data_IF_244525494854
#
_entry.id   IF_244525494854
#
_cell.length_a   1.000
_cell.length_b   1.000
_cell.length_c   1.000
_cell.angle_alpha   90.00
_cell.angle_beta   90.00
_cell.angle_gamma   90.00
#
_symmetry.space_group_name_H-M   'P 1'
#
loop_
_entity.id
_entity.type
_entity.pdbx_description
1 polymer ?
#
# COMPACT_ATOMS: atom_id res chain seq x y z
N UNK A 1 37.15 -2.17 91.39
CA UNK A 1 37.00 -2.61 89.89
C UNK A 1 38.12 -3.97 89.23
N UNK A 2 37.72 -4.80 88.83
CA UNK A 2 38.25 -6.25 88.40
C UNK A 2 39.11 -6.00 87.10
N UNK A 3 39.99 -6.43 87.04
CA UNK A 3 41.36 -6.17 86.07
C UNK A 3 41.07 -7.54 84.42
N UNK A 4 40.57 -7.18 83.41
CA UNK A 4 40.48 -7.96 82.54
C UNK A 4 41.02 -8.96 82.63
N UNK A 5 41.16 -10.15 82.22
CA UNK A 5 42.10 -11.36 81.91
C UNK A 5 42.81 -10.92 80.61
N UNK A 6 44.62 -10.57 81.03
CA UNK A 6 45.46 -11.03 79.74
C UNK A 6 45.22 -12.31 79.21
N UNK A 7 44.74 -11.74 77.96
CA UNK A 7 44.77 -13.48 76.61
C UNK A 7 43.48 -13.22 75.54
N UNK A 8 42.53 -12.50 75.64
CA UNK A 8 41.50 -12.84 74.39
C UNK A 8 42.19 -11.86 72.59
N UNK A 9 42.10 -12.84 72.33
CA UNK A 9 42.15 -12.26 70.82
C UNK A 9 41.60 -11.02 70.37
N UNK A 10 42.21 -9.70 70.13
CA UNK A 10 41.16 -8.91 69.57
C UNK A 10 40.50 -9.10 68.17
N UNK A 11 39.48 -8.32 67.98
CA UNK A 11 39.06 -8.58 66.85
C UNK A 11 39.91 -7.62 65.63
N UNK A 12 40.33 -8.66 64.80
CA UNK A 12 41.22 -8.45 63.58
C UNK A 12 40.18 -7.82 62.47
N UNK A 13 40.00 -7.07 61.84
CA UNK A 13 39.09 -6.36 60.98
C UNK A 13 40.62 -6.16 59.91
N UNK A 14 39.70 -7.59 58.85
CA UNK A 14 40.63 -7.35 57.73
C UNK A 14 39.92 -7.31 56.37
N UNK A 15 40.77 -5.57 55.79
CA UNK A 15 39.41 -5.09 54.61
C UNK A 15 40.06 -6.06 53.15
N UNK A 16 39.31 -6.50 53.10
CA UNK A 16 39.37 -7.06 51.19
C UNK A 16 40.51 -6.11 50.73
N UNK A 17 41.78 -6.12 50.40
CA UNK A 17 42.29 -5.24 49.14
C UNK A 17 41.40 -5.61 47.72
N UNK A 18 41.18 -4.28 47.31
CA UNK A 18 40.56 -4.19 45.90
C UNK A 18 41.41 -4.84 44.77
N UNK A 19 41.21 -6.09 44.17
CA UNK A 19 41.83 -6.13 42.71
C UNK A 19 42.19 -5.41 42.50
N UNK A 20 43.32 -4.87 41.72
CA UNK A 20 43.87 -4.00 40.68
C UNK A 20 42.77 -4.49 39.44
N UNK A 21 42.28 -3.22 39.17
CA UNK A 21 41.93 -3.55 37.80
C UNK A 21 41.44 -4.52 36.39
N UNK A 22 40.55 -5.98 36.89
CA UNK A 22 40.01 -6.45 35.73
C UNK A 22 39.29 -5.46 34.70
N UNK A 23 40.24 -4.84 34.05
CA UNK A 23 39.46 -4.36 32.57
C UNK A 23 37.85 -5.28 32.31
N UNK A 24 36.59 -4.49 32.73
CA UNK A 24 35.40 -5.04 32.24
C UNK A 24 35.68 -4.62 30.75
N UNK A 25 36.17 -5.29 30.00
CA UNK A 25 35.45 -5.38 28.89
C UNK A 25 33.62 -5.00 28.56
N UNK A 26 32.96 -4.19 28.30
CA UNK A 26 32.08 -4.14 28.48
C UNK A 26 31.47 -5.13 26.98
N UNK A 27 31.28 -5.79 27.26
CA UNK A 27 30.80 -7.13 26.12
C UNK A 27 29.32 -6.73 25.76
N UNK A 28 29.03 -5.91 24.36
CA UNK A 28 27.77 -5.98 24.32
C UNK A 28 26.40 -6.97 24.02
N UNK A 29 25.50 -6.66 24.17
CA UNK A 29 24.84 -7.95 24.75
C UNK A 29 24.41 -8.64 22.80
N UNK A 30 24.48 -8.20 21.84
CA UNK A 30 24.42 -8.51 20.60
C UNK A 30 25.77 -9.65 20.44
N UNK A 31 26.62 -9.54 21.06
CA UNK A 31 28.08 -10.61 20.88
C UNK A 31 28.39 -11.64 21.41
N UNK A 32 27.95 -11.26 22.61
CA UNK A 32 28.70 -12.43 23.85
C UNK A 32 27.49 -13.86 24.02
N UNK A 33 28.59 -15.07 23.47
CA UNK A 33 27.91 -16.31 23.94
C UNK A 33 27.42 -16.46 25.56
N UNK A 34 26.34 -17.04 26.00
CA UNK A 34 26.13 -17.47 27.28
C UNK A 34 27.04 -18.47 28.22
N UNK A 35 27.98 -19.34 27.48
CA UNK A 35 29.75 -19.14 27.91
C UNK A 35 30.61 -18.58 28.56
N UNK A 36 30.74 -17.17 27.70
CA UNK A 36 31.50 -16.36 27.98
C UNK A 36 30.84 -15.57 29.37
N UNK A 37 29.64 -15.14 29.17
CA UNK A 37 28.89 -14.19 30.08
C UNK A 37 29.38 -14.86 31.60
N UNK A 38 28.99 -16.16 31.33
CA UNK A 38 28.75 -16.90 32.77
C UNK A 38 30.77 -17.14 33.43
N UNK A 39 31.49 -16.78 32.31
CA UNK A 39 33.19 -16.77 33.10
C UNK A 39 33.21 -15.30 33.94
N UNK A 40 32.38 -14.28 33.34
CA UNK A 40 32.49 -13.17 33.72
C UNK A 40 31.84 -12.79 35.28
N UNK A 41 30.58 -13.24 34.90
CA UNK A 41 29.38 -12.87 35.86
C UNK A 41 29.66 -13.80 37.15
N UNK A 42 29.40 -13.30 38.31
CA UNK A 42 29.64 -14.08 39.80
C UNK A 42 29.05 -15.50 39.68
N UNK A 43 29.61 -16.69 39.94
CA UNK A 43 28.58 -17.78 40.08
C UNK A 43 27.28 -17.83 40.96
N UNK A 44 26.70 -16.59 41.33
CA UNK A 44 25.66 -16.66 42.05
C UNK A 44 24.17 -16.29 41.35
N UNK A 45 23.29 -16.55 41.79
CA UNK A 45 21.98 -16.68 41.03
C UNK A 45 21.33 -15.55 40.45
N UNK A 46 21.98 -14.50 40.65
CA UNK A 46 21.82 -13.26 40.31
C UNK A 46 22.35 -13.34 38.66
N UNK A 47 23.29 -13.95 38.41
CA UNK A 47 23.88 -14.06 36.73
C UNK A 47 22.72 -14.98 35.79
N UNK A 48 22.29 -15.68 36.66
CA UNK A 48 21.16 -16.19 35.69
C UNK A 48 19.94 -15.83 35.58
N UNK A 49 19.55 -14.65 36.52
CA UNK A 49 18.17 -14.20 36.27
C UNK A 49 18.52 -12.79 35.05
N UNK A 50 19.82 -12.09 35.35
CA UNK A 50 19.82 -11.47 34.47
C UNK A 50 20.03 -11.80 32.81
N UNK A 51 20.59 -12.95 32.58
CA UNK A 51 20.70 -13.84 31.25
C UNK A 51 19.30 -14.27 30.92
N UNK A 52 18.16 -14.71 31.94
CA UNK A 52 17.24 -15.33 31.37
C UNK A 52 16.02 -14.03 31.62
N UNK A 53 16.40 -12.42 31.85
CA UNK A 53 15.82 -11.69 31.60
C UNK A 53 16.19 -10.94 30.71
N UNK A 54 17.02 -11.08 30.14
CA UNK A 54 17.54 -10.14 28.87
C UNK A 54 16.83 -11.47 28.01
N UNK A 55 17.31 -12.23 27.32
CA UNK A 55 16.60 -13.46 26.46
C UNK A 55 14.83 -13.23 26.65
N UNK A 56 14.11 -12.84 27.83
CA UNK A 56 13.26 -12.80 28.04
C UNK A 56 12.48 -11.68 27.28
N UNK A 57 13.58 -10.42 27.23
CA UNK A 57 12.52 -9.11 26.98
C UNK A 57 13.36 -9.39 25.81
N UNK A 58 14.36 -9.70 24.65
CA UNK A 58 14.80 -10.08 23.40
C UNK A 58 13.62 -11.18 22.38
N UNK A 59 12.79 -12.14 22.94
CA UNK A 59 11.86 -12.87 22.43
C UNK A 59 10.37 -12.00 22.95
N UNK A 60 10.15 -10.80 23.67
CA UNK A 60 8.89 -10.26 23.66
C UNK A 60 9.07 -8.95 22.61
N UNK A 61 10.18 -8.49 22.24
CA UNK A 61 10.97 -7.47 21.06
C UNK A 61 10.70 -8.38 19.90
N UNK A 62 11.17 -9.51 19.66
CA UNK A 62 10.35 -10.68 18.30
C UNK A 62 9.54 -10.23 18.29
N UNK A 63 8.52 -10.94 19.10
CA UNK A 63 7.03 -11.16 18.78
C UNK A 63 6.57 -10.21 18.65
N UNK A 64 6.69 -8.57 18.92
CA UNK A 64 6.04 -7.46 18.66
C UNK A 64 6.71 -7.06 17.20
N UNK A 65 8.15 -7.34 16.71
CA UNK A 65 8.19 -6.85 15.59
C UNK A 65 7.86 -7.95 14.82
N UNK A 66 7.43 -9.14 14.42
CA UNK A 66 6.75 -9.36 14.30
C UNK A 66 5.49 -9.30 13.56
N UNK A 67 4.79 -9.28 14.97
CA UNK A 67 3.50 -8.06 15.05
C UNK A 67 2.90 -7.36 13.90
N UNK A 68 3.99 -6.50 14.54
CA UNK A 68 4.22 -4.58 13.37
C UNK A 68 4.33 -5.72 12.07
N UNK A 69 5.27 -6.34 11.68
CA UNK A 69 5.72 -6.53 10.38
C UNK A 69 4.22 -7.45 9.75
N UNK A 70 3.71 -8.06 10.11
CA UNK A 70 2.32 -8.71 9.80
C UNK A 70 1.79 -7.92 9.71
N UNK A 71 1.01 -6.71 10.51
CA UNK A 71 0.20 -6.01 10.61
C UNK A 71 0.35 -5.26 9.31
N UNK A 72 1.75 -5.01 8.77
CA UNK A 72 2.50 -3.70 7.65
C UNK A 72 2.06 -4.86 6.44
N UNK A 73 2.21 -6.09 6.09
CA UNK A 73 1.97 -6.57 5.26
C UNK A 73 0.48 -6.82 4.82
N UNK A 74 -0.31 -6.83 5.80
CA UNK A 74 -1.77 -6.94 6.16
C UNK A 74 -2.44 -5.63 4.89
N UNK A 75 -1.90 -4.42 6.03
CA UNK A 75 -2.48 -2.90 5.27
C UNK A 75 -1.41 -3.00 3.95
N UNK A 76 -0.59 -3.09 3.29
CA UNK A 76 0.16 -3.51 2.03
C UNK A 76 -1.47 -4.20 0.95
N UNK A 77 -1.64 -5.44 1.27
CA UNK A 77 -2.20 -6.38 0.73
C UNK A 77 -3.63 -5.62 0.59
N UNK A 78 -3.96 -4.99 1.55
CA UNK A 78 -5.46 -3.92 1.35
C UNK A 78 -5.35 -3.18 0.47
N UNK A 79 -4.25 -2.36 0.90
CA UNK A 79 -4.24 -1.20 0.21
C UNK A 79 -4.11 -1.98 -1.80
N UNK A 80 -3.40 -2.24 -2.08
CA UNK A 80 -3.29 -3.08 -2.95
C UNK A 80 -4.79 -3.95 -3.92
N UNK A 81 -5.31 -4.72 -2.97
CA UNK A 81 -6.40 -4.81 -3.56
C UNK A 81 -7.55 -3.80 -3.88
N UNK A 82 -7.91 -2.43 -3.11
CA UNK A 82 -8.24 -1.72 -3.16
C UNK A 82 -8.00 -0.68 -4.54
N UNK A 83 -6.42 -0.56 -5.00
CA UNK A 83 -5.94 -0.41 -5.85
C UNK A 83 -6.31 -1.09 -7.24
N UNK A 84 -6.44 -2.38 -7.16
CA UNK A 84 -6.70 -3.13 -7.99
C UNK A 84 -8.05 -3.08 -8.15
N UNK A 85 -8.97 -2.96 -7.61
CA UNK A 85 -10.73 -3.03 -7.79
C UNK A 85 -10.85 -1.52 -7.89
N UNK A 86 -10.28 -0.84 -7.64
CA UNK A 86 -10.78 0.49 -8.16
C UNK A 86 -10.11 0.85 -9.39
N UNK A 87 -9.32 0.59 -9.89
CA UNK A 87 -8.50 1.11 -11.57
C UNK A 87 -9.51 -0.56 -12.71
N UNK A 88 -10.09 -1.46 -12.02
CA UNK A 88 -10.84 -2.09 -12.36
C UNK A 88 -12.30 -1.95 -13.06
N UNK A 89 -12.64 -0.89 -11.71
CA UNK A 89 -13.87 -0.58 -11.77
C UNK A 89 -13.95 0.59 -12.98
N UNK A 90 -13.02 1.55 -12.85
CA UNK A 90 -12.47 2.92 -13.76
C UNK A 90 -12.11 1.85 -15.08
N UNK A 91 -12.16 0.99 -15.65
CA UNK A 91 -11.75 0.56 -16.81
C UNK A 91 -13.26 0.12 -17.33
N UNK A 92 -13.56 -0.53 -16.53
CA UNK A 92 -15.23 -0.82 -16.98
C UNK A 92 -16.31 0.32 -16.98
N UNK A 93 -16.14 0.88 -16.61
CA UNK A 93 -16.76 2.51 -16.67
C UNK A 93 -16.67 3.22 -17.78
N UNK A 94 -15.03 3.34 -17.96
CA UNK A 94 -14.79 3.53 -19.90
C UNK A 94 -15.31 2.87 -20.78
N UNK A 95 -14.96 1.34 -20.49
CA UNK A 95 -15.47 0.96 -21.63
C UNK A 95 -16.75 0.90 -21.53
N UNK A 96 -18.12 0.92 -20.71
CA UNK A 96 -19.40 0.76 -20.71
C UNK A 96 -19.36 2.23 -21.77
N UNK A 97 -19.11 3.19 -20.93
CA UNK A 97 -19.46 4.71 -21.73
C UNK A 97 -18.68 4.67 -23.15
N UNK A 98 -17.98 4.23 -23.15
CA UNK A 98 -17.05 3.97 -24.87
C UNK A 98 -18.28 3.29 -25.83
N UNK A 99 -18.80 2.28 -25.11
CA UNK A 99 -19.75 1.10 -26.17
C UNK A 99 -20.85 2.04 -26.09
N UNK A 100 -21.38 2.72 -25.33
CA UNK A 100 -22.82 3.58 -25.15
C UNK A 100 -22.67 4.46 -26.22
N UNK A 101 -21.63 5.26 -26.52
CA UNK A 101 -21.40 6.83 -26.76
C UNK A 101 -21.23 6.23 -28.34
N UNK A 102 -20.19 5.09 -28.65
CA UNK A 102 -20.72 4.47 -29.74
C UNK A 102 -21.75 3.70 -30.44
N UNK A 103 -22.66 3.54 -29.67
CA UNK A 103 -24.23 2.67 -30.06
C UNK A 103 -24.95 4.08 -30.54
N UNK A 104 -24.84 5.14 -29.54
CA UNK A 104 -25.45 6.42 -29.84
C UNK A 104 -24.95 7.14 -31.34
N UNK A 105 -23.65 7.32 -31.36
CA UNK A 105 -23.21 7.98 -32.54
C UNK A 105 -23.34 7.37 -33.55
N UNK A 106 -24.05 6.22 -33.73
CA UNK A 106 -24.15 5.26 -34.96
C UNK A 106 -25.56 5.50 -35.36
N UNK A 107 -26.38 5.43 -34.26
CA UNK A 107 -28.00 5.85 -33.98
C UNK A 107 -28.09 7.16 -34.69
N UNK A 108 -27.06 8.44 -34.39
CA UNK A 108 -27.09 10.00 -34.66
C UNK A 108 -26.64 10.20 -36.46
N UNK A 109 -25.82 9.51 -36.67
CA UNK A 109 -25.19 9.12 -38.46
C UNK A 109 -26.52 8.66 -39.08
N UNK A 110 -26.99 7.46 -38.92
CA UNK A 110 -28.08 6.82 -39.32
C UNK A 110 -29.69 7.75 -39.80
N UNK A 111 -29.50 8.66 -38.62
CA UNK A 111 -30.71 9.73 -38.51
C UNK A 111 -30.11 10.30 -39.46
N UNK A 112 -28.94 11.26 -39.68
CA UNK A 112 -28.74 12.53 -40.14
C UNK A 112 -29.01 11.68 -42.05
N UNK A 113 -28.03 10.45 -42.35
CA UNK A 113 -27.92 9.65 -43.43
C UNK A 113 -29.77 10.03 -44.09
N UNK A 114 -30.66 8.90 -43.15
CA UNK A 114 -32.04 9.24 -43.38
C UNK A 114 -32.64 10.79 -43.78
N UNK A 115 -32.18 12.03 -43.25
CA UNK A 115 -33.02 12.86 -43.25
C UNK A 115 -31.75 14.01 -44.89
N UNK A 116 -30.72 13.47 -44.94
CA UNK A 116 -29.67 13.98 -45.65
C UNK A 116 -31.09 13.12 -47.39
N UNK A 117 -31.29 11.64 -47.44
CA UNK A 117 -32.15 11.54 -48.27
C UNK A 117 -33.16 11.64 -48.26
N UNK A 118 -33.95 12.48 -47.78
CA UNK A 118 -35.09 13.00 -46.87
C UNK A 118 -35.22 14.04 -48.27
N UNK A 119 -34.26 14.90 -47.58
CA UNK A 119 -33.62 16.59 -48.43
C UNK A 119 -33.24 15.95 -50.03
N UNK A 120 -32.38 15.27 -50.73
CA UNK A 120 -32.80 15.29 -51.99
C UNK A 120 -33.84 14.24 -52.36
N UNK A 121 -34.42 13.75 -52.13
CA UNK A 121 -35.71 12.90 -52.76
C UNK A 121 -36.93 14.36 -52.52
N UNK A 122 -37.07 14.94 -51.99
CA UNK A 122 -37.69 16.19 -51.39
C UNK A 122 -37.29 17.58 -52.71
N UNK A 123 -35.91 17.16 -52.99
CA UNK A 123 -35.24 18.30 -53.87
C UNK A 123 -35.72 17.68 -55.13
N UNK A 124 -35.36 16.73 -55.61
CA UNK A 124 -35.86 16.25 -57.00
C UNK A 124 -36.96 16.02 -57.11
N UNK A 125 -38.20 15.57 -56.33
CA UNK A 125 -39.43 16.07 -56.57
C UNK A 125 -39.68 17.54 -56.93
N UNK A 126 -39.12 18.91 -56.55
CA UNK A 126 -39.43 19.85 -57.14
C UNK A 126 -38.62 20.35 -57.98
N UNK A 127 -37.91 19.51 -58.51
CA UNK A 127 -37.43 19.64 -59.82
C UNK A 127 -37.65 19.19 -60.89
N UNK A 128 -38.78 18.13 -60.46
CA UNK A 128 -39.55 17.11 -61.73
C UNK A 128 -40.84 17.83 -62.06
N UNK A 129 -41.33 18.89 -60.70
CA UNK A 129 -42.70 19.36 -60.76
C UNK A 129 -42.35 20.87 -61.76
N UNK A 130 -41.36 21.11 -61.80
CA UNK A 130 -41.49 22.61 -62.50
C UNK A 130 -40.70 21.97 -64.27
N UNK A 131 -40.01 21.54 -64.50
CA UNK A 131 -40.04 20.81 -65.53
C UNK A 131 -41.24 20.37 -66.51
N UNK A 132 -42.34 19.91 -65.71
CA UNK A 132 -43.22 19.66 -66.58
C UNK A 132 -44.87 20.97 -66.79
N UNK A 133 -44.35 21.37 -66.41
CA UNK A 133 -45.52 22.85 -66.53
C UNK A 133 -44.60 23.66 -67.55
N UNK A 134 -43.34 23.52 -68.18
CA UNK A 134 -43.45 23.97 -69.42
C UNK A 134 -43.54 23.63 -71.18
N UNK A 135 -45.04 23.79 -70.83
CA UNK A 135 -45.39 23.29 -72.61
C UNK A 135 -45.39 24.29 -73.20
N UNK A 136 -44.47 24.27 -74.31
CA UNK A 136 -44.92 25.86 -75.20
C UNK A 136 -46.35 25.26 -75.96
N UNK A 137 -46.83 26.90 -75.66
CA UNK A 137 -48.00 27.26 -76.14
C UNK A 137 -47.80 27.38 -77.84
N UNK A 138 -48.26 26.09 -78.33
CA UNK A 138 -48.06 26.90 -80.54
C UNK A 138 -49.05 27.43 -80.45
N UNK A 139 -49.19 28.35 -80.65
CA UNK A 139 -49.81 29.48 -81.47
C UNK A 139 -49.50 29.44 -83.01
N UNK A 140 -49.99 28.48 -83.45
CA UNK A 140 -50.36 28.73 -85.20
C UNK A 140 -51.65 29.43 -85.03
N UNK A 141 -51.44 31.12 -85.45
CA UNK A 141 -52.32 31.83 -85.93
C UNK A 141 -52.75 32.03 -87.61
N UNK A 142 -53.17 31.59 -88.17
CA UNK A 142 -53.40 31.45 -89.29
C UNK A 142 -54.04 32.36 -90.12
N UNK A 143 -53.44 33.25 -90.86
CA UNK A 143 -54.04 34.62 -92.14
C UNK A 143 -55.16 34.99 -92.11
N UNK A 144 -54.69 36.41 -92.54
CA UNK A 144 -55.91 37.37 -93.52
C UNK A 144 -55.21 38.52 -93.62
#
# INVERSE_FOLDING_TARGET
MEKAPEGAPLPVVTFFQPREHQVLVLYSQQTCSEKALKRFLPKSHLAKVIIQDNVSVQRVQEIKKQQIEGRKKKAENLLDQMKRRFLQNQQKKTFRWMKEYSYYQKMLEEIDQRNQMRELGSTLMMKGSQSSSAKPSDKTGRLR
#
